data_IF_478172005035
#
_entry.id   IF_478172005035
#
_cell.length_a   1.000
_cell.length_b   1.000
_cell.length_c   1.000
_cell.angle_alpha   90.00
_cell.angle_beta   90.00
_cell.angle_gamma   90.00
#
_symmetry.space_group_name_H-M   'P 1'
#
loop_
_entity.id
_entity.type
_entity.pdbx_description
1 polymer ?
#
# COMPACT_ATOMS: atom_id res chain seq x y z
N UNK A 1 -14.35 -19.08 9.97
CA UNK A 1 -13.10 -19.25 9.34
C UNK A 1 -12.27 -18.84 8.22
N UNK A 2 -12.74 -17.63 8.34
CA UNK A 2 -12.32 -16.83 7.37
C UNK A 2 -10.99 -15.38 7.34
N UNK A 3 -10.88 -15.18 8.36
CA UNK A 3 -9.56 -14.42 8.83
C UNK A 3 -8.46 -14.75 9.02
N UNK A 4 -8.49 -16.21 9.62
CA UNK A 4 -7.08 -17.27 9.50
C UNK A 4 -6.39 -16.91 8.22
N UNK A 5 -7.07 -17.19 6.74
CA UNK A 5 -6.46 -17.02 5.76
C UNK A 5 -5.52 -16.00 5.22
N UNK A 6 -5.85 -14.31 5.95
CA UNK A 6 -5.67 -13.51 5.69
C UNK A 6 -4.08 -13.18 6.42
N UNK A 7 -4.22 -13.45 7.56
CA UNK A 7 -3.27 -13.48 8.41
C UNK A 7 -1.83 -14.60 7.90
N UNK A 8 -2.40 -15.93 7.20
CA UNK A 8 -0.84 -16.49 6.51
C UNK A 8 -0.67 -16.06 5.72
N UNK A 9 -1.59 -15.63 4.66
CA UNK A 9 -0.84 -15.17 3.09
C UNK A 9 -0.06 -13.65 3.78
N UNK A 10 -0.43 -13.02 4.61
CA UNK A 10 -0.10 -11.63 5.17
C UNK A 10 1.46 -11.93 5.46
N UNK A 11 1.22 -12.59 6.32
CA UNK A 11 2.54 -13.21 7.58
C UNK A 11 3.75 -13.91 6.62
N UNK A 12 3.12 -15.21 5.54
CA UNK A 12 4.40 -15.64 4.92
C UNK A 12 4.96 -14.75 3.92
N UNK A 13 4.12 -13.08 3.23
CA UNK A 13 5.04 -12.45 2.39
C UNK A 13 5.41 -11.41 3.07
N UNK A 14 5.27 -11.33 4.39
CA UNK A 14 5.32 -9.70 5.41
C UNK A 14 6.98 -8.94 4.54
N UNK A 15 7.87 -9.81 4.72
CA UNK A 15 9.17 -9.35 4.25
C UNK A 15 8.74 -8.79 3.26
N UNK A 16 8.32 -9.43 1.73
CA UNK A 16 7.97 -8.85 0.43
C UNK A 16 7.02 -7.50 0.28
N UNK A 17 6.24 -7.48 1.13
CA UNK A 17 5.17 -6.33 1.43
C UNK A 17 6.16 -5.05 2.00
N UNK A 18 6.49 -5.69 3.12
CA UNK A 18 7.41 -4.49 3.88
C UNK A 18 8.31 -3.54 3.26
N UNK A 19 9.23 -4.99 2.40
CA UNK A 19 10.65 -3.95 1.42
C UNK A 19 9.82 -3.56 -0.03
N UNK A 20 8.72 -4.23 -0.35
CA UNK A 20 8.45 -3.27 -1.71
C UNK A 20 7.44 -1.79 -1.03
N UNK A 21 6.56 -1.88 -0.15
CA UNK A 21 6.27 -0.61 0.45
C UNK A 21 7.20 0.20 0.86
N UNK A 22 8.36 -0.19 1.48
CA UNK A 22 9.08 1.00 2.15
C UNK A 22 10.51 1.22 0.76
N UNK A 23 10.93 0.65 0.09
CA UNK A 23 11.19 0.84 -1.44
C UNK A 23 10.54 2.14 -2.13
N UNK A 24 9.23 1.49 -2.46
CA UNK A 24 8.46 2.62 -3.39
C UNK A 24 8.39 3.87 -2.44
N UNK A 25 7.98 3.73 -1.44
CA UNK A 25 7.52 5.05 -0.46
C UNK A 25 9.03 5.93 -0.60
N UNK A 26 9.94 5.40 -0.38
CA UNK A 26 11.42 5.90 -0.51
C UNK A 26 11.54 6.82 -1.82
N UNK A 27 11.52 6.02 -3.22
CA UNK A 27 11.55 6.25 -4.27
C UNK A 27 10.98 7.86 -4.75
N UNK A 28 9.60 7.47 -4.28
CA UNK A 28 8.17 8.09 -4.34
C UNK A 28 8.26 9.72 -3.56
N UNK A 29 8.83 9.30 -2.31
CA UNK A 29 9.28 10.60 -1.84
C UNK A 29 9.97 11.43 -2.23
N UNK A 30 10.76 10.79 -2.75
CA UNK A 30 11.87 11.77 -3.78
C UNK A 30 11.12 12.65 -4.83
N UNK A 31 10.50 12.38 -5.44
CA UNK A 31 9.92 12.44 -6.56
C UNK A 31 8.62 13.56 -6.31
N UNK A 32 7.86 13.18 -5.01
CA UNK A 32 7.51 14.77 -4.18
C UNK A 32 8.35 15.43 -3.69
N UNK A 33 9.53 15.37 -3.29
CA UNK A 33 9.96 16.46 -2.67
C UNK A 33 10.28 17.48 -3.90
N UNK A 34 10.93 16.79 -5.32
CA UNK A 34 10.91 17.44 -6.45
C UNK A 34 9.81 18.10 -6.52
N UNK A 35 8.73 17.90 -6.51
CA UNK A 35 7.48 17.88 -6.92
C UNK A 35 6.92 19.39 -6.50
N UNK A 36 7.11 19.61 -4.74
CA UNK A 36 6.79 20.63 -4.03
C UNK A 36 7.79 21.39 -4.05
N UNK A 37 9.03 21.35 -4.63
CA UNK A 37 10.29 22.22 -4.77
C UNK A 37 9.73 22.86 -5.96
N UNK A 38 9.29 22.55 -6.95
CA UNK A 38 9.04 23.29 -7.90
C UNK A 38 7.56 23.83 -8.13
N UNK A 39 7.22 23.61 -7.08
CA UNK A 39 5.35 23.94 -7.20
C UNK A 39 4.67 23.52 -8.02
N UNK A 40 4.99 22.39 -8.76
CA UNK A 40 4.21 21.57 -9.77
C UNK A 40 2.89 21.17 -8.44
N UNK A 41 3.04 20.60 -7.52
CA UNK A 41 2.08 20.28 -6.53
C UNK A 41 1.92 20.96 -5.44
N UNK A 42 0.78 21.62 -5.49
CA UNK A 42 -0.18 22.42 -3.85
C UNK A 42 -0.98 21.63 -3.08
N UNK A 43 -0.63 22.03 -2.19
CA UNK A 43 -1.68 21.81 -0.81
C UNK A 43 -1.92 23.06 -0.53
N UNK A 44 -3.29 23.03 -0.27
CA UNK A 44 -3.84 24.20 0.48
C UNK A 44 -3.58 23.98 2.04
N UNK A 45 -2.89 24.66 2.47
CA UNK A 45 -2.59 25.11 4.42
C UNK A 45 -4.01 24.71 4.82
N UNK A 46 -5.64 24.86 4.68
CA UNK A 46 -6.77 25.03 4.97
C UNK A 46 -7.00 23.27 4.75
N UNK A 47 -5.84 22.54 4.30
CA UNK A 47 -6.36 20.95 3.81
C UNK A 47 -5.13 20.15 4.44
N UNK A 48 -3.82 20.93 5.01
CA UNK A 48 -2.26 20.57 5.41
C UNK A 48 -2.73 20.58 7.13
N UNK A 49 -2.73 19.61 7.82
CA UNK A 49 -1.66 19.53 9.28
C UNK A 49 -0.93 20.11 9.51
N UNK A 50 0.06 20.74 8.75
CA UNK A 50 0.99 21.79 8.60
C UNK A 50 2.64 21.29 8.83
N UNK A 51 2.45 20.26 8.96
CA UNK A 51 3.87 18.86 9.12
C UNK A 51 4.35 18.70 7.68
N UNK A 52 5.39 19.28 7.95
CA UNK A 52 6.55 18.78 6.71
C UNK A 52 7.63 18.25 6.83
N UNK A 53 8.10 17.30 6.23
CA UNK A 53 9.18 16.79 6.27
C UNK A 53 10.05 17.23 4.73
N UNK A 54 11.16 18.07 5.02
CA UNK A 54 11.52 18.89 3.70
C UNK A 54 10.68 19.70 2.92
N UNK A 55 10.16 19.67 1.81
CA UNK A 55 8.61 20.14 0.87
C UNK A 55 7.97 19.61 1.04
N UNK A 56 7.95 18.31 1.39
CA UNK A 56 6.71 17.43 1.19
C UNK A 56 6.18 17.62 2.71
N UNK A 57 4.45 17.77 2.34
CA UNK A 57 3.76 17.72 3.41
C UNK A 57 3.72 15.93 3.94
N UNK A 58 3.38 15.85 5.25
CA UNK A 58 3.43 14.56 5.98
C UNK A 58 2.44 13.70 5.72
N UNK A 59 1.30 14.49 5.01
CA UNK A 59 -0.10 13.35 4.76
C UNK A 59 0.36 12.99 3.86
N UNK A 60 1.14 13.60 2.60
CA UNK A 60 1.66 12.99 1.33
C UNK A 60 2.51 11.69 1.71
N UNK A 61 3.32 11.97 2.03
CA UNK A 61 4.00 10.75 3.24
C UNK A 61 3.12 9.80 3.62
N UNK A 62 2.41 9.62 4.45
CA UNK A 62 1.63 8.59 4.58
C UNK A 62 0.44 8.26 3.64
N UNK A 63 0.04 8.77 2.56
CA UNK A 63 -0.41 8.59 1.53
C UNK A 63 -0.05 7.85 0.42
N UNK A 64 1.26 8.03 0.42
CA UNK A 64 2.49 7.37 -0.37
C UNK A 64 3.14 6.01 0.40
N UNK A 65 2.97 5.99 1.36
CA UNK A 65 3.07 4.48 2.33
C UNK A 65 2.01 3.78 2.12
N UNK A 66 1.04 4.24 3.19
CA UNK A 66 -0.16 3.47 2.96
C UNK A 66 -1.17 2.98 1.43
N UNK A 67 -0.79 3.69 0.53
CA UNK A 67 -1.17 3.04 -0.87
C UNK A 67 -0.13 1.79 -1.66
N UNK A 68 1.18 2.29 -1.21
CA UNK A 68 2.00 1.50 -1.47
C UNK A 68 2.35 0.55 -0.78
N UNK A 69 0.92 0.45 0.78
CA UNK A 69 1.03 -1.08 1.26
C UNK A 69 0.02 -1.61 0.76
N UNK A 70 -1.04 -0.86 0.48
CA UNK A 70 -1.89 -1.38 0.15
C UNK A 70 -2.00 -2.08 -1.59
N UNK A 71 -1.43 -2.13 -1.93
CA UNK A 71 -1.04 -1.72 -3.80
C UNK A 71 -0.05 -3.54 -2.92
N UNK A 72 0.93 -3.37 -2.78
CA UNK A 72 1.85 -4.57 -2.23
C UNK A 72 0.93 -5.99 -1.94
N UNK A 73 -0.12 -5.48 -1.07
CA UNK A 73 -1.11 -6.43 -0.89
C UNK A 73 -1.83 -7.08 -1.55
N UNK A 74 -2.69 -6.64 -2.28
CA UNK A 74 -3.16 -6.65 -3.62
C UNK A 74 -2.72 -7.32 -4.59
N UNK A 75 -1.36 -6.92 -4.93
CA UNK A 75 -0.78 -7.68 -5.73
C UNK A 75 -0.12 -8.92 -6.03
N UNK A 76 -0.18 -9.15 -4.41
CA UNK A 76 0.32 -10.50 -3.90
C UNK A 76 -0.62 -11.53 -3.90
N UNK A 77 -1.88 -10.95 -3.17
CA UNK A 77 -3.09 -11.34 -3.35
C UNK A 77 -3.73 -12.51 -4.27
N UNK A 78 -3.48 -10.91 -5.95
CA UNK A 78 -3.66 -11.57 -7.11
C UNK A 78 -3.23 -12.70 -7.47
N UNK A 79 -1.86 -12.71 -6.87
CA UNK A 79 -0.50 -13.50 -7.45
C UNK A 79 -0.65 -14.80 -7.11
N UNK A 80 -1.77 -14.85 -5.56
CA UNK A 80 -1.84 -15.99 -5.28
C UNK A 80 -2.95 -16.57 -5.69
N UNK A 81 -3.96 -15.89 -6.42
CA UNK A 81 -5.12 -16.68 -7.05
C UNK A 81 -4.83 -17.26 -8.57
N UNK A 82 -3.63 -16.21 -8.70
CA UNK A 82 -3.71 -16.59 -10.55
C UNK A 82 -2.41 -17.98 -10.09
N UNK A 83 -1.54 -18.00 -9.19
CA UNK A 83 -0.49 -19.97 -9.19
C UNK A 83 -1.70 -20.42 -8.92
N UNK A 84 -2.79 -20.61 -8.21
CA UNK A 84 -3.69 -21.25 -7.24
C UNK A 84 -4.87 -22.03 -8.57
N UNK A 85 -5.22 -21.35 -9.31
CA UNK A 85 -6.00 -21.42 -10.35
C UNK A 85 -7.25 -21.16 -9.71
N UNK A 86 -7.38 -20.35 -8.93
CA UNK A 86 -8.67 -20.02 -8.17
C UNK A 86 -9.20 -17.99 -8.32
N UNK A 87 -10.64 -18.25 -8.15
CA UNK A 87 -10.82 -16.49 -8.36
C UNK A 87 -10.84 -16.46 -7.11
N UNK A 88 -10.39 -14.86 -6.65
CA UNK A 88 -10.39 -14.11 -5.23
C UNK A 88 -11.54 -14.40 -4.07
N UNK A 89 -12.58 -14.93 -5.27
CA UNK A 89 -13.90 -15.66 -3.99
C UNK A 89 -13.45 -16.79 -3.45
N UNK A 90 -12.70 -17.90 -3.92
CA UNK A 90 -13.10 -19.28 -3.79
C UNK A 90 -11.71 -19.16 -3.28
N UNK A 91 -10.85 -18.55 -2.93
CA UNK A 91 -9.71 -18.27 -1.65
C UNK A 91 -10.31 -18.19 -0.47
N UNK A 92 -10.91 -16.84 -0.51
CA UNK A 92 -11.67 -16.46 0.52
C UNK A 92 -12.90 -16.00 1.32
N UNK A 93 -13.99 -16.42 0.29
CA UNK A 93 -15.41 -16.24 0.60
C UNK A 93 -15.63 -18.60 0.75
N UNK A 94 -14.43 -19.05 1.49
CA UNK A 94 -15.35 -20.31 1.19
C UNK A 94 -17.12 -20.52 1.65
N UNK A 95 -17.38 -20.78 0.72
CA UNK A 95 -18.98 -20.82 0.93
C UNK A 95 -18.85 -21.67 1.87
N UNK A 96 -19.40 -21.35 3.20
CA UNK A 96 -19.94 -22.65 4.22
C UNK A 96 -21.07 -23.11 3.17
N UNK A 97 -21.30 -24.30 2.65
CA UNK A 97 -22.33 -25.60 1.99
C UNK A 97 -22.32 -25.68 3.64
N UNK A 98 -24.12 -25.67 4.00
CA UNK A 98 -24.68 -26.45 5.02
C UNK A 98 -25.03 -28.19 4.33
#
# INVERSE_FOLDING_TARGET
MTVYLHQITFKNNLTVILTATFLSTVIYYFGDQFAFAENIWEVTDQKSIGLRIGHTPIEQIVFTLTSSMLISFVTILMYNCYIKNKRFRDIYFKKEMP
#
